data_IF_367739673170
#
_entry.id   IF_367739673170
#
_cell.length_a   1.000
_cell.length_b   1.000
_cell.length_c   1.000
_cell.angle_alpha   90.00
_cell.angle_beta   90.00
_cell.angle_gamma   90.00
#
_symmetry.space_group_name_H-M   'P 1'
#
loop_
_entity.id
_entity.type
_entity.pdbx_description
1 polymer ?
#
# COMPACT_ATOMS: atom_id res chain seq x y z
N UNK A 1 15.59 14.32 8.00
CA UNK A 1 14.65 12.71 7.38
C UNK A 1 14.05 12.76 8.67
N UNK A 2 12.63 12.73 7.98
CA UNK A 2 11.27 12.63 8.99
C UNK A 2 10.94 11.39 9.38
N UNK A 3 11.06 10.25 7.60
CA UNK A 3 10.42 8.80 7.64
C UNK A 3 11.80 8.34 7.79
N UNK A 4 10.65 7.06 7.20
CA UNK A 4 11.68 5.82 6.62
C UNK A 4 10.51 4.79 5.98
N UNK A 5 10.50 4.79 4.55
CA UNK A 5 9.54 3.89 4.02
C UNK A 5 9.74 2.50 3.41
N UNK A 6 8.76 1.81 4.09
CA UNK A 6 9.16 0.43 4.28
C UNK A 6 9.31 -0.65 2.47
N UNK A 7 9.48 0.03 1.86
CA UNK A 7 9.86 -0.45 0.27
C UNK A 7 11.78 -1.86 1.02
N UNK A 8 11.30 -2.47 0.01
CA UNK A 8 12.28 -3.75 0.63
C UNK A 8 12.04 -4.86 1.51
N UNK A 9 10.68 -4.92 1.97
CA UNK A 9 10.08 -5.91 2.69
C UNK A 9 9.60 -6.75 1.77
N UNK A 10 9.06 -6.91 0.60
CA UNK A 10 9.30 -7.77 -0.79
C UNK A 10 7.63 -8.87 0.36
N UNK A 11 8.35 -9.75 0.56
CA UNK A 11 7.61 -10.96 1.44
C UNK A 11 8.65 -11.51 2.82
N UNK A 12 7.85 -11.32 3.85
CA UNK A 12 8.91 -11.34 5.22
C UNK A 12 8.76 -12.61 5.74
N UNK A 13 8.83 -13.78 4.46
CA UNK A 13 8.97 -15.21 4.71
C UNK A 13 10.46 -15.72 4.14
N UNK A 14 11.42 -16.18 4.93
CA UNK A 14 12.63 -16.68 4.88
C UNK A 14 12.99 -17.59 3.04
N UNK A 15 11.86 -18.42 3.01
CA UNK A 15 12.20 -19.56 1.78
C UNK A 15 11.35 -18.54 0.27
N UNK A 16 10.36 -17.67 0.53
CA UNK A 16 9.57 -16.71 -1.04
C UNK A 16 10.70 -15.54 -0.82
N UNK A 17 11.24 -14.95 0.39
CA UNK A 17 12.39 -14.03 0.26
C UNK A 17 14.07 -14.22 -0.31
N UNK A 18 14.47 -15.49 -0.40
CA UNK A 18 15.35 -15.93 -0.59
C UNK A 18 15.35 -16.47 -1.87
N UNK A 19 14.10 -17.09 -2.44
CA UNK A 19 14.13 -17.26 -4.29
C UNK A 19 14.31 -15.91 -5.03
N UNK A 20 13.22 -14.87 -4.43
CA UNK A 20 12.74 -13.51 -5.21
C UNK A 20 13.82 -12.67 -5.10
N UNK A 21 14.59 -12.48 -3.75
CA UNK A 21 15.12 -11.06 -3.32
C UNK A 21 16.80 -11.86 -2.55
N UNK A 22 17.01 -12.28 -3.13
CA UNK A 22 18.61 -12.81 -2.19
C UNK A 22 19.82 -12.19 -1.73
N UNK A 23 19.49 -11.17 -2.34
CA UNK A 23 20.85 -9.92 -2.04
C UNK A 23 20.37 -8.94 -1.01
N UNK A 24 19.13 -9.35 -0.28
CA UNK A 24 18.13 -8.72 0.87
C UNK A 24 18.21 -8.95 1.88
N UNK A 25 18.56 -9.98 1.83
CA UNK A 25 18.97 -11.07 3.52
C UNK A 25 18.07 -11.51 4.22
N UNK A 26 18.15 -11.87 4.99
CA UNK A 26 16.76 -12.25 5.90
C UNK A 26 15.61 -11.39 6.36
N UNK A 27 14.90 -11.56 6.48
CA UNK A 27 13.77 -11.12 6.39
C UNK A 27 13.44 -10.31 7.91
N UNK A 28 14.30 -10.89 9.05
CA UNK A 28 14.93 -10.18 10.22
C UNK A 28 15.21 -8.76 10.49
N UNK A 29 15.96 -8.74 9.25
CA UNK A 29 17.36 -7.37 9.17
C UNK A 29 16.36 -6.75 8.31
N UNK A 30 15.10 -6.25 7.69
CA UNK A 30 13.97 -5.58 7.37
C UNK A 30 13.38 -5.10 8.94
N UNK A 31 12.60 -5.82 9.59
CA UNK A 31 12.07 -5.83 10.54
C UNK A 31 13.08 -5.38 11.70
N UNK A 32 14.43 -5.21 11.72
CA UNK A 32 15.25 -4.64 12.68
C UNK A 32 15.28 -3.73 12.35
N UNK A 33 15.79 -3.17 10.82
CA UNK A 33 15.88 -1.93 10.68
C UNK A 33 14.70 -0.69 11.23
N UNK A 34 13.50 -1.60 10.80
CA UNK A 34 12.40 -0.70 11.05
C UNK A 34 12.08 -0.20 12.53
N UNK A 35 12.22 -1.26 13.01
CA UNK A 35 12.68 -1.24 14.37
C UNK A 35 13.56 0.07 14.85
N UNK A 36 14.42 0.06 14.46
CA UNK A 36 15.71 0.71 15.08
C UNK A 36 14.95 2.43 14.54
N UNK A 37 14.72 2.70 13.30
CA UNK A 37 14.28 4.01 13.02
C UNK A 37 12.58 4.25 13.51
N UNK A 38 12.15 3.57 14.03
CA UNK A 38 10.58 3.66 14.76
C UNK A 38 11.17 4.07 16.41
N UNK A 39 11.89 3.71 17.37
CA UNK A 39 12.69 3.78 18.23
C UNK A 39 13.67 5.39 18.26
N UNK A 40 13.68 5.41 16.48
CA UNK A 40 14.33 6.70 16.77
C UNK A 40 13.04 8.41 16.75
N UNK A 41 12.34 7.77 16.67
CA UNK A 41 10.56 8.71 16.41
C UNK A 41 10.46 8.61 14.93
N UNK A 42 11.11 7.78 14.06
CA UNK A 42 11.14 8.11 12.48
C UNK A 42 9.56 7.64 12.25
N UNK A 43 8.81 8.50 11.45
CA UNK A 43 7.29 8.11 10.63
C UNK A 43 7.63 6.44 10.08
N UNK A 44 7.23 5.54 9.65
CA UNK A 44 7.49 4.23 8.95
C UNK A 44 6.35 4.18 7.86
N UNK A 45 6.36 3.27 7.30
CA UNK A 45 5.70 2.57 6.87
C UNK A 45 6.12 0.60 6.08
N UNK A 46 4.75 0.24 6.57
CA UNK A 46 4.97 -1.51 5.98
C UNK A 46 4.52 -1.89 4.61
N UNK A 47 5.25 -2.68 3.76
CA UNK A 47 4.76 -2.75 2.74
C UNK A 47 4.91 -4.28 2.47
N UNK A 48 4.33 -4.85 1.44
CA UNK A 48 4.05 -6.16 1.06
C UNK A 48 4.34 -6.25 -0.79
N UNK A 49 4.94 -7.25 -1.08
CA UNK A 49 4.49 -7.51 -2.79
C UNK A 49 3.77 -9.26 -2.87
N UNK A 50 2.86 -9.26 -3.49
CA UNK A 50 1.97 -10.32 -4.14
C UNK A 50 2.36 -10.57 -5.19
N UNK A 51 1.85 -12.29 -5.19
CA UNK A 51 2.63 -13.12 -6.48
C UNK A 51 3.63 -13.60 -7.09
N UNK A 52 4.66 -13.13 -5.96
CA UNK A 52 6.19 -13.89 -5.82
C UNK A 52 5.79 -15.90 -5.85
N UNK A 53 4.79 -16.21 -5.95
CA UNK A 53 4.81 -17.35 -5.58
C UNK A 53 4.42 -18.23 -4.30
N UNK A 54 4.02 -16.54 -3.69
CA UNK A 54 3.86 -17.90 -2.38
C UNK A 54 2.57 -17.95 -2.11
N UNK A 55 1.82 -18.60 -1.16
CA UNK A 55 0.80 -18.96 -0.83
C UNK A 55 0.20 -18.77 0.01
N UNK A 56 -1.24 -19.02 0.80
CA UNK A 56 -1.66 -17.31 1.53
C UNK A 56 -1.31 -17.91 2.69
N UNK A 57 -0.72 -19.22 3.31
CA UNK A 57 -0.08 -19.09 4.56
C UNK A 57 1.24 -17.89 4.57
N UNK A 58 1.94 -18.01 3.71
CA UNK A 58 3.07 -16.80 3.43
C UNK A 58 2.46 -15.62 3.60
N UNK A 59 1.63 -15.46 2.94
CA UNK A 59 0.84 -14.08 3.14
C UNK A 59 0.63 -13.47 4.64
N UNK A 60 0.09 -14.09 5.39
CA UNK A 60 -0.65 -14.71 6.22
C UNK A 60 1.10 -14.30 7.71
N UNK A 61 1.52 -15.19 7.33
CA UNK A 61 3.04 -14.90 8.04
C UNK A 61 3.62 -13.78 8.27
N UNK A 62 3.30 -12.46 6.88
CA UNK A 62 3.83 -11.53 6.36
C UNK A 62 3.51 -10.80 7.17
N UNK A 63 2.26 -10.79 7.38
CA UNK A 63 0.99 -9.96 8.39
C UNK A 63 1.30 -10.34 9.41
N UNK A 64 1.27 -10.92 10.05
CA UNK A 64 1.66 -11.55 11.29
C UNK A 64 2.75 -10.53 11.89
N UNK A 65 3.90 -10.74 10.88
CA UNK A 65 4.99 -9.89 11.78
C UNK A 65 5.21 -8.78 11.75
N UNK A 66 4.21 -7.77 10.54
CA UNK A 66 3.95 -6.67 11.06
C UNK A 66 2.99 -6.02 11.77
N UNK A 67 2.22 -6.71 12.22
CA UNK A 67 1.44 -6.97 13.56
C UNK A 67 1.86 -6.79 14.54
N UNK A 68 2.93 -8.24 14.95
CA UNK A 68 3.39 -8.76 15.78
C UNK A 68 4.65 -7.13 16.31
N UNK A 69 5.39 -6.71 15.31
CA UNK A 69 6.40 -5.85 15.39
C UNK A 69 5.42 -4.23 15.95
N UNK A 70 4.57 -3.91 15.21
CA UNK A 70 2.96 -2.84 15.56
C UNK A 70 3.32 -3.07 16.90
N UNK A 71 2.67 -3.86 17.32
CA UNK A 71 2.10 -4.32 19.23
C UNK A 71 3.27 -4.00 19.89
N UNK A 72 4.60 -4.99 19.57
CA UNK A 72 5.71 -4.54 20.11
C UNK A 72 6.18 -2.67 20.61
N UNK A 73 5.89 -1.64 19.34
CA UNK A 73 6.44 -0.54 19.06
C UNK A 73 5.26 0.57 19.90
N UNK A 74 4.38 0.12 19.51
CA UNK A 74 3.22 0.98 20.16
C UNK A 74 2.98 0.77 22.05
N UNK A 75 3.35 -0.34 22.27
CA UNK A 75 3.93 -0.69 23.79
C UNK A 75 4.69 0.86 24.16
N UNK A 76 5.60 1.02 24.15
CA UNK A 76 6.82 1.64 23.97
C UNK A 76 6.23 3.32 23.42
N UNK A 77 5.15 3.46 23.47
CA UNK A 77 4.06 4.71 23.39
C UNK A 77 4.48 5.42 21.79
N UNK A 78 4.96 4.88 20.76
CA UNK A 78 5.75 5.58 19.45
C UNK A 78 4.96 4.83 18.39
N UNK A 79 4.55 5.89 16.93
CA UNK A 79 3.78 5.42 16.12
C UNK A 79 3.63 4.31 15.65
N UNK A 80 4.73 3.56 15.08
CA UNK A 80 5.48 2.64 14.52
C UNK A 80 5.32 2.60 13.16
N UNK A 81 4.20 1.64 12.60
CA UNK A 81 4.07 1.73 10.91
C UNK A 81 2.72 2.64 10.79
N UNK A 82 2.92 3.41 10.48
CA UNK A 82 1.73 5.13 10.21
C UNK A 82 0.79 4.23 9.07
N UNK A 83 1.22 3.24 7.86
CA UNK A 83 0.06 3.03 6.55
C UNK A 83 1.13 1.75 6.55
N UNK A 84 0.34 0.47 5.98
CA UNK A 84 0.50 -0.78 4.87
C UNK A 84 0.32 -0.47 3.63
N UNK A 85 1.08 -0.91 2.66
CA UNK A 85 0.62 -0.77 1.50
C UNK A 85 0.94 -2.19 0.94
N UNK A 86 0.10 -2.73 -0.14
CA UNK A 86 0.27 -4.13 -0.87
C UNK A 86 0.65 -3.69 -2.30
N UNK A 87 1.47 -4.78 -2.90
CA UNK A 87 1.94 -4.36 -4.15
C UNK A 87 1.82 -5.66 -5.17
N UNK A 88 1.03 -5.67 -6.49
CA UNK A 88 1.32 -6.86 -7.25
C UNK A 88 2.57 -6.56 -7.70
N UNK A 89 2.77 -8.10 -7.68
CA UNK A 89 4.24 -8.24 -8.87
C UNK A 89 4.39 -7.48 -9.87
N UNK A 90 5.53 -6.70 -10.79
CA UNK A 90 5.55 -6.28 -11.65
C UNK A 90 6.03 -7.68 -12.54
N UNK A 91 5.81 -7.92 -13.57
CA UNK A 91 6.21 -9.09 -14.27
C UNK A 91 7.16 -8.65 -15.63
N UNK A 92 6.82 -7.44 -16.46
CA UNK A 92 7.18 -7.06 -17.44
C UNK A 92 9.42 -6.24 -17.27
N UNK A 93 9.63 -6.10 -18.02
CA UNK A 93 10.98 -5.88 -18.24
C UNK A 93 11.95 -6.04 -16.94
N UNK A 94 11.86 -7.02 -16.38
CA UNK A 94 12.61 -7.28 -15.42
C UNK A 94 12.90 -9.05 -15.08
N UNK A 95 14.04 -9.10 -14.08
CA UNK A 95 14.96 -10.52 -14.26
C UNK A 95 13.64 -11.74 -13.69
N UNK A 96 12.67 -11.01 -12.73
CA UNK A 96 11.53 -11.88 -11.97
C UNK A 96 10.71 -12.16 -13.33
N UNK A 97 10.41 -11.88 -14.01
CA UNK A 97 9.47 -11.62 -15.11
C UNK A 97 9.79 -12.37 -15.89
N UNK A 98 11.37 -12.14 -16.49
CA UNK A 98 12.10 -13.17 -17.52
C UNK A 98 12.13 -14.49 -17.63
N UNK A 99 12.34 -14.94 -15.74
CA UNK A 99 12.55 -16.25 -15.34
C UNK A 99 10.96 -16.75 -15.38
N UNK A 100 9.82 -16.63 -15.24
CA UNK A 100 8.67 -16.29 -15.54
C UNK A 100 7.83 -16.56 -16.79
N UNK A 101 8.65 -16.73 -17.83
CA UNK A 101 7.94 -16.00 -18.89
C UNK A 101 6.86 -17.15 -19.25
N UNK A 102 5.52 -16.34 -20.13
CA UNK A 102 4.40 -17.23 -20.01
C UNK A 102 3.38 -17.07 -18.97
N UNK A 103 3.87 -16.75 -17.60
CA UNK A 103 2.93 -16.51 -16.71
C UNK A 103 2.46 -14.98 -16.57
N UNK A 104 0.86 -14.61 -16.19
CA UNK A 104 0.89 -13.69 -16.32
C UNK A 104 0.27 -13.13 -14.01
N UNK A 105 -0.21 -12.09 -14.18
CA UNK A 105 -0.38 -11.79 -12.91
C UNK A 105 -1.27 -12.43 -12.38
N UNK A 106 -2.33 -13.18 -13.03
CA UNK A 106 -3.40 -13.73 -12.38
C UNK A 106 -2.85 -15.00 -12.24
N UNK A 107 -2.03 -15.88 -12.76
CA UNK A 107 -1.79 -17.24 -12.37
C UNK A 107 -1.07 -17.44 -11.38
N UNK A 108 -0.38 -15.91 -11.19
CA UNK A 108 0.66 -15.63 -10.44
C UNK A 108 -0.40 -15.44 -8.98
N UNK A 109 -1.56 -15.36 -8.60
CA UNK A 109 -2.25 -14.91 -8.08
C UNK A 109 -2.05 -13.26 -7.23
N UNK A 110 -1.92 -12.62 -8.45
CA UNK A 110 -1.67 -10.87 -8.22
C UNK A 110 -2.30 -10.34 -8.89
N UNK A 111 -3.73 -10.39 -9.92
CA UNK A 111 -4.45 -9.97 -10.10
C UNK A 111 -5.52 -9.13 -9.27
N UNK A 112 -6.33 -8.41 -10.32
CA UNK A 112 -7.37 -7.00 -9.65
C UNK A 112 -8.07 -8.04 -8.35
N UNK A 113 -8.80 -9.49 -8.22
CA UNK A 113 -9.90 -10.07 -7.04
C UNK A 113 -8.48 -10.56 -6.08
N UNK A 114 -7.16 -11.02 -6.52
CA UNK A 114 -6.95 -11.22 -5.28
C UNK A 114 -6.04 -10.17 -4.47
N UNK A 115 -5.75 -9.56 -5.50
CA UNK A 115 -5.60 -7.57 -4.52
C UNK A 115 -6.51 -7.32 -3.87
N UNK A 116 -7.38 -6.72 -4.15
CA UNK A 116 -8.38 -6.82 -3.43
C UNK A 116 -8.91 -7.71 -2.11
N UNK A 117 -8.84 -8.66 -2.58
CA UNK A 117 -9.00 -10.21 -1.24
C UNK A 117 -7.40 -9.73 -0.28
N UNK A 118 -6.26 -9.47 -0.96
CA UNK A 118 -5.54 -9.40 0.17
C UNK A 118 -5.64 -8.07 0.75
N UNK A 119 -6.23 -6.71 0.08
CA UNK A 119 -6.21 -5.17 1.15
C UNK A 119 -7.29 -5.58 2.24
N UNK A 120 -8.60 -6.25 1.66
CA UNK A 120 -9.84 -6.69 2.35
C UNK A 120 -8.86 -7.45 3.94
N UNK A 121 -8.31 -8.50 3.64
CA UNK A 121 -7.63 -9.33 4.68
C UNK A 121 -6.78 -8.25 5.34
N UNK A 122 -5.70 -7.74 4.64
CA UNK A 122 -5.16 -7.02 5.87
C UNK A 122 -5.28 -5.59 5.95
N UNK A 123 -6.84 -4.68 6.33
CA UNK A 123 -7.29 -4.19 6.78
C UNK A 123 -8.15 -5.28 8.06
N UNK A 124 -8.51 -6.29 7.91
CA UNK A 124 -9.07 -6.99 8.98
C UNK A 124 -8.09 -7.19 10.04
N UNK A 125 -6.49 -8.17 9.70
CA UNK A 125 -5.93 -8.39 10.54
C UNK A 125 -4.50 -7.56 10.66
N UNK A 126 -4.88 -6.53 10.17
CA UNK A 126 -3.76 -5.02 10.72
C UNK A 126 -4.56 -4.32 11.43
N UNK A 127 -5.70 -4.09 12.51
CA UNK A 127 -6.16 -3.57 13.16
C UNK A 127 -5.11 -2.37 13.97
N UNK A 128 -4.30 -2.94 14.22
CA UNK A 128 -2.99 -2.00 14.90
C UNK A 128 -1.82 -1.23 13.78
N UNK A 129 -2.10 -1.02 12.45
CA UNK A 129 -1.45 -0.22 11.84
C UNK A 129 -3.06 0.54 11.67
N UNK A 130 -2.92 2.20 11.32
CA UNK A 130 -4.21 3.44 11.09
C UNK A 130 -4.59 2.66 9.79
N UNK A 131 -3.63 2.97 8.57
CA UNK A 131 -4.05 3.51 7.13
C UNK A 131 -3.61 2.20 6.39
N UNK A 132 -4.54 1.75 5.46
CA UNK A 132 -4.27 0.96 4.43
C UNK A 132 -4.54 1.55 3.34
N UNK A 133 -2.68 1.48 2.99
CA UNK A 133 -3.20 2.27 1.57
C UNK A 133 -3.29 1.72 -0.03
N UNK A 134 -4.00 2.17 -0.83
CA UNK A 134 -4.74 1.70 -2.46
C UNK A 134 -3.47 1.86 -3.59
N UNK A 135 -3.11 0.97 -4.01
CA UNK A 135 -2.14 0.89 -4.83
C UNK A 135 -2.16 1.23 -6.28
N UNK A 136 -2.10 2.29 -6.73
CA UNK A 136 -2.74 2.91 -8.13
C UNK A 136 -2.03 2.72 -8.97
N UNK A 137 -0.49 2.94 -8.72
CA UNK A 137 0.69 2.59 -9.52
C UNK A 137 0.51 1.71 -10.17
N UNK A 138 0.50 0.26 -9.20
CA UNK A 138 0.38 -1.11 -10.02
C UNK A 138 -0.88 -2.05 -10.30
N UNK A 139 -1.34 -1.44 -10.05
CA UNK A 139 -3.08 -1.49 -10.38
C UNK A 139 -4.07 -0.77 -11.28
N UNK A 140 -3.21 0.51 -11.86
CA UNK A 140 -4.39 1.50 -12.11
C UNK A 140 -5.96 2.22 -11.03
N UNK A 141 -5.94 2.87 -11.46
CA UNK A 141 -7.31 3.81 -10.87
C UNK A 141 -8.57 3.20 -10.47
N UNK A 142 -8.62 2.33 -11.32
CA UNK A 142 -10.23 1.59 -11.07
C UNK A 142 -9.79 0.79 -10.30
N UNK A 143 -8.98 -0.03 -9.88
CA UNK A 143 -8.84 -0.93 -9.19
C UNK A 143 -8.76 -0.58 -7.51
N UNK A 144 -7.77 0.56 -7.66
CA UNK A 144 -7.20 1.49 -6.39
C UNK A 144 -8.56 2.30 -5.93
N UNK A 145 -9.21 2.38 -6.76
CA UNK A 145 -10.95 3.12 -6.06
C UNK A 145 -11.68 1.79 -5.85
N UNK A 146 -11.95 0.49 -6.14
CA UNK A 146 -12.95 -0.58 -5.71
C UNK A 146 -11.61 -0.82 -4.30
N UNK A 147 -10.12 -0.73 -4.06
CA UNK A 147 -9.93 -0.89 -2.81
C UNK A 147 -9.82 -0.34 -1.91
N UNK A 148 -10.49 1.26 -1.87
CA UNK A 148 -10.94 1.98 -1.06
C UNK A 148 -12.23 0.90 -0.32
N UNK A 149 -13.19 0.06 -1.26
CA UNK A 149 -14.07 0.22 -0.63
C UNK A 149 -14.24 -1.64 -0.20
N UNK A 150 -12.66 -1.69 -0.57
CA UNK A 150 -12.34 -3.29 -0.33
C UNK A 150 -11.46 -2.94 1.10
N UNK A 151 -11.42 -2.16 2.00
CA UNK A 151 -10.99 -1.93 3.21
C UNK A 151 -9.47 -0.74 3.47
N UNK A 152 -9.07 -0.26 2.12
CA UNK A 152 -8.14 1.08 1.84
C UNK A 152 -8.93 2.02 2.41
N UNK A 153 -8.24 2.93 2.94
CA UNK A 153 -8.99 4.41 3.25
C UNK A 153 -7.39 5.58 3.16
N UNK A 154 -6.71 5.10 2.01
CA UNK A 154 -5.85 6.05 1.42
C UNK A 154 -5.46 5.71 0.19
N UNK A 155 -5.68 6.59 -0.93
CA UNK A 155 -5.70 6.63 -2.12
C UNK A 155 -3.72 6.92 -2.62
N UNK A 156 -3.16 6.95 -1.95
CA UNK A 156 -1.58 7.05 -2.15
C UNK A 156 -1.41 8.61 -2.50
N UNK A 157 -0.79 9.05 -3.06
CA UNK A 157 0.24 10.24 -3.45
C UNK A 157 -0.02 10.44 -4.89
N UNK A 158 -0.32 11.86 -5.60
CA UNK A 158 0.27 12.04 -6.77
C UNK A 158 1.48 12.03 -7.15
N UNK A 159 2.52 11.54 -6.87
CA UNK A 159 3.88 10.80 -7.16
C UNK A 159 4.54 11.85 -8.38
N UNK A 160 5.56 12.77 -8.05
CA UNK A 160 6.20 13.73 -8.83
C UNK A 160 7.19 12.67 -9.62
N UNK A 161 7.57 11.64 -9.57
CA UNK A 161 8.53 10.47 -10.07
C UNK A 161 8.21 9.21 -9.11
N UNK A 162 8.10 8.31 -10.33
CA UNK A 162 7.96 7.06 -10.20
C UNK A 162 8.44 5.84 -11.06
N UNK A 163 9.81 5.80 -11.17
CA UNK A 163 11.07 5.23 -11.56
C UNK A 163 10.66 3.79 -11.47
N UNK A 164 10.17 3.35 -10.30
CA UNK A 164 10.17 1.85 -9.93
C UNK A 164 9.39 1.08 -10.93
N UNK A 165 8.00 1.30 -10.81
CA UNK A 165 7.09 0.28 -11.58
C UNK A 165 7.34 0.83 -13.31
N UNK A 166 7.29 2.35 -12.91
CA UNK A 166 7.83 2.61 -14.79
C UNK A 166 8.57 1.98 -15.18
N UNK A 167 9.64 1.27 -14.83
CA UNK A 167 11.00 0.58 -15.17
C UNK A 167 10.38 -0.77 -15.25
N UNK A 168 9.49 -1.23 -14.79
CA UNK A 168 8.97 -2.92 -15.04
C UNK A 168 7.72 -2.53 -15.84
N UNK A 169 7.49 -1.61 -16.98
CA UNK A 169 6.22 -1.02 -18.04
C UNK A 169 5.03 -0.85 -17.61
N UNK A 170 4.80 -0.29 -16.70
CA UNK A 170 3.84 0.87 -16.20
C UNK A 170 3.63 1.64 -17.29
N UNK A 171 2.47 2.24 -17.98
CA UNK A 171 2.25 3.07 -18.37
C UNK A 171 1.78 4.35 -17.99
N UNK A 172 1.30 4.73 -16.66
CA UNK A 172 0.61 5.49 -15.53
C UNK A 172 1.96 5.95 -14.80
N UNK A 173 2.59 6.73 -14.39
CA UNK A 173 3.73 7.68 -13.87
C UNK A 173 3.31 8.11 -12.72
N UNK A 174 2.08 8.99 -12.92
CA UNK A 174 1.50 10.41 -12.47
C UNK A 174 -0.02 10.45 -11.73
N UNK A 175 -1.03 10.70 -11.18
CA UNK A 175 -1.97 10.70 -10.83
C UNK A 175 -1.75 12.41 -10.50
N UNK A 176 -2.96 13.30 -11.37
CA UNK A 176 -3.38 14.36 -10.38
C UNK A 176 -4.09 14.42 -8.99
N UNK A 177 -3.98 15.40 -8.03
CA UNK A 177 -4.88 15.57 -6.91
C UNK A 177 -6.35 15.44 -7.21
N UNK A 178 -6.78 15.59 -8.27
CA UNK A 178 -8.10 16.03 -9.09
C UNK A 178 -8.77 14.31 -9.60
N UNK A 179 -7.50 13.55 -9.89
CA UNK A 179 -8.21 12.39 -10.20
C UNK A 179 -8.30 11.17 -9.19
N UNK A 180 -7.26 11.33 -8.21
CA UNK A 180 -7.50 10.87 -7.02
C UNK A 180 -8.66 11.49 -5.86
N UNK A 181 -9.26 13.03 -5.98
CA UNK A 181 -10.46 13.18 -5.33
C UNK A 181 -11.28 12.67 -6.29
N UNK A 182 -11.28 12.33 -7.16
CA UNK A 182 -12.38 11.30 -8.16
C UNK A 182 -12.81 10.53 -7.77
N UNK A 183 -11.52 9.80 -7.64
CA UNK A 183 -11.42 7.99 -7.37
C UNK A 183 -12.05 7.91 -5.94
N UNK A 184 -11.75 8.65 -5.05
CA UNK A 184 -12.12 9.03 -4.28
C UNK A 184 -13.86 8.85 -3.92
N UNK A 185 -14.38 10.31 -4.51
CA UNK A 185 -15.75 10.54 -4.36
C UNK A 185 -16.58 9.63 -5.20
N UNK A 186 -16.08 8.99 -6.15
CA UNK A 186 -16.64 7.83 -7.38
C UNK A 186 -17.07 6.74 -6.56
N UNK A 187 -16.02 6.31 -5.33
CA UNK A 187 -16.07 5.19 -4.01
C UNK A 187 -16.95 5.17 -3.21
N UNK A 188 -17.79 7.02 -2.70
CA UNK A 188 -18.76 7.19 -2.37
C UNK A 188 -18.39 7.92 -1.01
N UNK A 189 -16.91 8.12 -1.03
CA UNK A 189 -16.11 8.78 0.19
C UNK A 189 -15.61 10.32 0.01
N UNK A 190 -15.65 10.93 0.71
CA UNK A 190 -15.38 12.19 0.95
C UNK A 190 -13.59 12.13 0.86
N UNK A 191 -13.02 12.80 -0.07
CA UNK A 191 -11.60 13.24 -0.25
C UNK A 191 -11.23 14.05 0.47
N UNK A 192 -10.15 13.91 1.24
CA UNK A 192 -9.63 14.53 2.58
C UNK A 192 -8.09 14.70 2.00
N UNK A 193 -7.26 15.77 2.06
CA UNK A 193 -5.83 16.09 1.72
C UNK A 193 -5.09 15.64 2.86
N UNK A 194 -3.90 15.22 2.75
CA UNK A 194 -3.04 14.64 4.16
C UNK A 194 -1.93 15.04 3.67
N UNK A 195 -0.72 15.43 4.89
CA UNK A 195 0.54 15.07 4.74
C UNK A 195 1.24 13.74 4.67
N UNK A 196 2.53 13.68 4.61
CA UNK A 196 3.67 12.24 5.36
C UNK A 196 3.22 11.44 6.15
N UNK A 197 2.45 12.76 7.39
CA UNK A 197 2.35 12.17 8.69
C UNK A 197 0.80 11.69 9.10
N UNK A 198 -0.04 11.64 7.82
CA UNK A 198 -1.29 11.38 8.17
C UNK A 198 -2.06 12.69 9.19
N UNK A 199 -1.38 13.87 8.91
CA UNK A 199 -2.10 14.97 9.45
C UNK A 199 -2.75 15.63 8.01
N UNK A 200 -4.18 15.62 8.79
CA UNK A 200 -5.33 16.64 7.51
C UNK A 200 -4.99 18.14 7.35
N UNK A 201 -4.82 18.36 5.84
CA UNK A 201 -4.71 19.60 5.42
C UNK A 201 -5.91 20.30 5.29
N UNK A 202 -6.77 20.02 4.77
CA UNK A 202 -7.88 20.34 4.63
C UNK A 202 -9.25 20.31 5.41
N UNK A 203 -9.90 21.06 5.87
CA UNK A 203 -11.44 20.80 6.51
C UNK A 203 -12.58 20.13 5.47
N UNK A 204 -13.36 19.43 5.85
CA UNK A 204 -14.60 18.98 5.07
C UNK A 204 -15.12 20.13 3.92
N UNK A 205 -14.89 21.44 4.52
CA UNK A 205 -15.93 22.50 4.06
C UNK A 205 -15.54 22.81 2.82
N UNK A 206 -13.65 23.28 2.90
CA UNK A 206 -12.84 23.38 1.62
C UNK A 206 -13.04 22.35 0.22
N UNK A 207 -13.74 21.40 0.49
CA UNK A 207 -14.04 20.47 -0.56
C UNK A 207 -15.58 20.54 -1.13
N UNK A 208 -16.64 21.17 -0.14
CA UNK A 208 -17.80 21.77 -0.55
C UNK A 208 -17.64 22.44 -2.16
N UNK A 209 -16.49 23.34 -2.32
CA UNK A 209 -16.66 23.94 -3.95
C UNK A 209 -15.89 23.15 -5.05
N UNK A 210 -15.52 22.27 -4.97
CA UNK A 210 -14.82 21.33 -5.93
C UNK A 210 -15.99 21.01 -6.65
N UNK A 211 -15.27 20.96 -8.39
CA UNK A 211 -16.14 20.27 -9.58
C UNK A 211 -17.18 19.52 -8.96
N UNK A 212 -16.41 18.41 -8.51
CA UNK A 212 -17.05 16.80 -7.90
C UNK A 212 -18.27 17.14 -6.89
N UNK A 213 -18.03 18.34 -5.96
CA UNK A 213 -19.48 18.75 -5.07
C UNK A 213 -20.49 18.43 -5.99
N UNK A 214 -20.60 18.93 -7.17
CA UNK A 214 -21.67 18.81 -8.25
C UNK A 214 -22.25 17.99 -8.91
N UNK A 215 -21.62 16.81 -8.69
CA UNK A 215 -21.98 15.71 -8.60
C UNK A 215 -23.05 15.45 -7.48
N UNK A 216 -23.93 14.52 -7.40
CA UNK A 216 -24.71 13.93 -6.28
C UNK A 216 -24.03 13.51 -5.19
N UNK A 217 -23.93 14.39 -3.93
CA UNK A 217 -23.32 13.54 -2.54
C UNK A 217 -23.24 12.25 -2.56
N UNK A 218 -21.95 11.98 -2.11
CA UNK A 218 -21.87 10.16 -2.05
C UNK A 218 -23.03 9.76 -0.95
N UNK A 219 -23.60 8.23 -1.51
CA UNK A 219 -24.43 7.74 -0.43
C UNK A 219 -24.21 7.78 1.11
N UNK A 220 -22.89 7.36 1.18
CA UNK A 220 -22.34 7.57 2.61
C UNK A 220 -21.45 7.90 2.87
N UNK A 221 -21.26 9.27 3.35
CA UNK A 221 -19.94 10.40 3.69
C UNK A 221 -19.33 9.49 4.58
N UNK A 222 -18.32 8.93 4.25
CA UNK A 222 -16.85 8.65 5.24
C UNK A 222 -15.93 9.22 4.67
N UNK A 223 -15.36 10.13 5.90
CA UNK A 223 -13.69 10.43 5.32
C UNK A 223 -12.38 9.46 5.37
N UNK A 224 -12.06 9.22 4.44
CA UNK A 224 -10.67 8.55 3.93
C UNK A 224 -9.45 9.85 3.85
N UNK A 225 -8.25 9.47 4.36
CA UNK A 225 -7.49 10.07 4.81
C UNK A 225 -5.73 10.09 3.67
#
# INVERSE_FOLDING_TARGET
MHGLPGGGAEMLVEDVRKDVSPKKGHPDNWLRVMKEAQLLGLTTSATNVIGFGETNADRVQHLRRIREQQDEVRKLNLPGFTSFIAWPVQLESNTFGKRNRGQNKFERGAGPTEYLRHVAISRLFLDNVDHIQASWPTMGMGIAQMALLAGADDAGSTMMEENVVSASGTTKFSATEFELQLSIHRAGFLPVRRNSDYDRLDTPDALAGSPEAMCQPPLHAVELV
#
